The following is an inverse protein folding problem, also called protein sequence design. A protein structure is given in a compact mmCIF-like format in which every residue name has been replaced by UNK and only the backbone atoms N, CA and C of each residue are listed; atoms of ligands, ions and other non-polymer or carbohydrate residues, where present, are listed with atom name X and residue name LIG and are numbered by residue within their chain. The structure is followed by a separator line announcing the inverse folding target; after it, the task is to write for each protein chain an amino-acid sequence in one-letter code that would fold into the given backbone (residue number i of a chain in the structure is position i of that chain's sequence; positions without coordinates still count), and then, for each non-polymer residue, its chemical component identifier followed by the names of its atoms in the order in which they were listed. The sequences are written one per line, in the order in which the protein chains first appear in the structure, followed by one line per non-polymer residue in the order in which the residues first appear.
data_IF_704595034870
#
_entry.id   IF_704595034870
#
_cell.length_a   1.000
_cell.length_b   1.000
_cell.length_c   1.000
_cell.angle_alpha   90.00
_cell.angle_beta   90.00
_cell.angle_gamma   90.00
#
_symmetry.space_group_name_H-M   'P 1'
#
loop_
_entity.id
_entity.type
_entity.pdbx_description
1 polymer ?
#
# COMPACT_ATOMS: atom_id res chain seq x y z
N UNK A 1 -2.54 10.27 0.32
CA UNK A 1 -3.07 9.29 1.51
C UNK A 1 -2.77 8.35 1.50
N UNK A 2 -2.85 8.11 3.09
CA UNK A 2 -2.00 6.70 3.35
C UNK A 2 -2.95 5.78 4.37
N UNK A 3 -3.49 4.48 3.95
CA UNK A 3 -4.29 3.41 4.73
C UNK A 3 -3.48 2.29 5.21
N UNK A 4 -3.68 1.65 6.72
CA UNK A 4 -2.72 0.86 7.32
C UNK A 4 -3.70 -0.69 6.41
N UNK A 5 -2.37 -1.59 5.99
CA UNK A 5 -2.75 -2.70 5.42
C UNK A 5 -1.75 -4.11 6.27
N UNK A 6 -1.79 -3.94 7.40
CA UNK A 6 -1.34 -4.69 8.12
C UNK A 6 0.36 -4.51 8.67
N UNK A 7 1.04 -6.10 8.88
CA UNK A 7 2.20 -5.56 8.96
C UNK A 7 2.80 -6.38 7.47
N UNK A 8 3.83 -5.87 7.53
CA UNK A 8 4.75 -6.46 6.14
C UNK A 8 5.88 -7.85 6.50
N UNK A 9 5.42 -8.72 5.79
CA UNK A 9 6.13 -10.12 6.42
C UNK A 9 7.44 -10.52 6.21
N UNK A 10 8.22 -9.40 5.25
CA UNK A 10 9.08 -9.77 4.60
C UNK A 10 10.10 -8.43 6.14
N UNK A 11 9.51 -7.71 6.15
CA UNK A 11 10.38 -6.53 6.95
C UNK A 11 9.68 -6.58 8.52
N UNK A 12 8.63 -6.60 9.27
CA UNK A 12 7.79 -7.15 10.26
C UNK A 12 7.88 -5.36 10.64
N UNK A 13 7.25 -4.70 9.99
CA UNK A 13 7.03 -3.51 10.36
C UNK A 13 5.20 -3.38 9.70
N UNK A 14 4.91 -2.10 10.01
CA UNK A 14 3.69 -1.69 9.80
C UNK A 14 4.15 -1.45 8.03
N UNK A 15 2.89 -1.97 7.17
CA UNK A 15 2.51 -1.68 5.60
C UNK A 15 1.61 -0.80 5.96
N UNK A 16 1.79 0.16 4.50
CA UNK A 16 0.55 1.23 4.46
C UNK A 16 0.43 1.49 2.77
N UNK A 17 -0.50 1.30 2.51
CA UNK A 17 -1.01 1.76 0.89
C UNK A 17 -0.90 3.12 1.15
N UNK A 18 0.23 3.70 -0.08
CA UNK A 18 0.03 5.48 -0.22
C UNK A 18 0.21 5.35 -1.69
N UNK A 19 -0.57 6.29 -1.98
CA UNK A 19 -0.92 7.08 -3.43
C UNK A 19 -1.32 8.45 -2.99
N UNK A 20 -0.07 9.48 -3.94
CA UNK A 20 -0.12 10.91 -3.57
C UNK A 20 -0.92 11.15 -4.69
N UNK A 21 -1.80 12.05 -4.57
CA UNK A 21 -2.74 12.90 -5.21
C UNK A 21 -2.35 14.05 -5.46
N UNK A 22 -2.36 14.86 -6.83
CA UNK A 22 -1.54 15.97 -7.55
C UNK A 22 -2.72 17.22 -6.61
N UNK A 23 -1.77 18.29 -6.46
CA UNK A 23 -2.80 19.45 -5.69
C UNK A 23 -3.66 20.30 -6.74
N UNK A 24 -4.25 20.35 -6.44
CA UNK A 24 -5.68 21.03 -7.57
C UNK A 24 -6.99 21.46 -6.53
N UNK A 25 -7.61 22.15 -7.82
CA UNK A 25 -9.03 22.73 -6.91
C UNK A 25 -10.03 21.40 -6.59
N UNK A 26 -9.57 20.12 -7.13
CA UNK A 26 -10.46 19.09 -6.23
C UNK A 26 -9.64 18.15 -5.77
N UNK A 27 -8.59 18.46 -4.89
CA UNK A 27 -7.76 17.43 -4.39
C UNK A 27 -8.17 16.46 -3.06
N UNK A 28 -9.34 17.61 -2.34
CA UNK A 28 -10.09 16.66 -1.14
C UNK A 28 -10.99 15.64 -1.94
N UNK A 29 -11.44 15.77 -2.75
CA UNK A 29 -12.77 15.19 -3.63
C UNK A 29 -12.05 13.88 -3.97
N UNK A 30 -10.68 14.51 -4.86
CA UNK A 30 -9.56 12.90 -5.27
C UNK A 30 -8.82 12.40 -4.41
N UNK A 31 -9.04 12.75 -2.86
CA UNK A 31 -7.83 11.95 -1.68
C UNK A 31 -8.74 11.07 -1.07
N UNK A 32 -10.27 11.83 -0.81
CA UNK A 32 -11.31 10.85 -0.43
C UNK A 32 -11.58 9.28 -1.40
N UNK A 33 -11.61 9.39 -2.70
CA UNK A 33 -11.64 8.51 -3.88
C UNK A 33 -10.73 7.76 -4.02
N UNK A 34 -9.57 8.02 -3.59
CA UNK A 34 -8.35 7.18 -3.28
C UNK A 34 -8.21 6.19 -2.45
N UNK A 35 -8.86 7.17 -1.35
CA UNK A 35 -9.04 6.74 -0.25
C UNK A 35 -9.82 5.17 0.19
N UNK A 36 -10.93 5.70 -0.16
CA UNK A 36 -12.16 4.46 -0.88
C UNK A 36 -11.40 3.66 -1.14
N UNK A 37 -10.69 3.22 -2.41
CA UNK A 37 -10.32 2.61 -3.45
C UNK A 37 -9.14 2.04 -2.69
N UNK A 38 -8.06 2.27 -1.43
CA UNK A 38 -7.24 1.51 -1.12
C UNK A 38 -8.27 0.74 0.10
N UNK A 39 -9.30 1.30 1.12
CA UNK A 39 -9.89 0.47 1.74
C UNK A 39 -10.41 -0.42 1.33
N UNK A 40 -10.82 -0.89 -0.11
CA UNK A 40 -11.60 -1.92 -0.40
C UNK A 40 -10.75 -2.51 -1.19
N UNK A 41 -9.32 -2.29 -1.55
CA UNK A 41 -8.27 -3.41 -1.54
C UNK A 41 -7.91 -4.34 -0.29
N UNK A 42 -8.17 -3.60 0.57
CA UNK A 42 -7.43 -3.87 1.78
C UNK A 42 -8.60 -5.02 2.19
N UNK A 43 -9.73 -4.91 2.09
CA UNK A 43 -10.81 -5.52 2.64
C UNK A 43 -10.94 -7.18 1.82
N UNK A 44 -10.50 -6.49 0.50
CA UNK A 44 -11.01 -7.70 -0.35
C UNK A 44 -9.33 -8.61 -0.58
N UNK A 45 -8.59 -7.99 0.49
CA UNK A 45 -7.10 -8.80 0.25
C UNK A 45 -6.62 -8.81 -1.23
N UNK A 46 -7.15 -7.35 -1.98
CA UNK A 46 -5.92 -7.50 -3.17
C UNK A 46 -5.19 -6.76 -3.49
N UNK A 47 -4.19 -6.31 -2.41
CA UNK A 47 -2.84 -5.84 -2.21
C UNK A 47 -2.07 -6.11 -2.00
N UNK A 48 -0.74 -5.97 -2.02
CA UNK A 48 0.35 -6.68 -2.25
C UNK A 48 0.70 -6.40 -0.52
N UNK A 49 1.24 -7.61 0.22
CA UNK A 49 1.44 -7.79 1.69
C UNK A 49 2.94 -7.05 1.87
N UNK A 50 3.67 -6.72 0.93
CA UNK A 50 4.74 -6.30 1.31
C UNK A 50 5.44 -5.47 0.12
N UNK A 51 5.64 -4.33 0.75
CA UNK A 51 6.99 -3.09 -0.23
C UNK A 51 8.06 -4.34 -0.99
N UNK A 52 8.53 -5.33 -0.78
CA UNK A 52 9.87 -5.86 -0.86
C UNK A 52 9.77 -6.29 -2.87
N UNK A 53 10.72 -5.98 -3.40
CA UNK A 53 10.96 -5.96 -5.04
C UNK A 53 10.95 -7.45 -4.65
N UNK A 54 10.75 -8.21 -6.32
CA UNK A 54 11.24 -9.50 -6.94
C UNK A 54 12.34 -10.12 -6.16
N UNK A 55 13.54 -9.10 -6.34
CA UNK A 55 14.97 -9.70 -6.27
C UNK A 55 14.96 -9.96 -4.69
N UNK A 56 14.69 -8.91 -4.28
CA UNK A 56 14.94 -8.55 -2.51
C UNK A 56 14.22 -10.11 -2.05
N UNK A 57 13.15 -10.72 -2.95
CA UNK A 57 12.48 -11.78 -1.88
C UNK A 57 13.32 -13.16 -2.52
N UNK A 58 13.84 -13.17 -3.35
CA UNK A 58 14.75 -14.27 -4.51
C UNK A 58 15.70 -13.94 -3.22
N UNK A 59 16.74 -12.75 -2.87
CA UNK A 59 17.42 -13.04 -2.72
C UNK A 59 17.50 -13.34 -0.79
N UNK A 60 16.69 -12.91 0.23
CA UNK A 60 16.18 -13.86 1.20
C UNK A 60 16.20 -15.08 1.05
N UNK A 61 15.88 -15.68 -0.03
CA UNK A 61 15.04 -17.37 -0.43
C UNK A 61 16.36 -18.16 -0.34
N UNK A 62 17.53 -17.81 -1.13
CA UNK A 62 18.74 -18.51 -1.72
C UNK A 62 19.85 -18.35 -0.46
N UNK A 63 19.23 -17.01 0.56
CA UNK A 63 20.32 -17.40 1.95
C UNK A 63 19.89 -18.46 2.56
#
# INVERSE_FOLDING_TARGET
MKVYAGFDPVTQRRHYLTEVVAAGRDTEAEAERVRTRLLNQVDERRNPRTNATVEQLLDRYLE
#
